data_IF_592606134169
#
_entry.id   IF_592606134169
#
_cell.length_a   1.000
_cell.length_b   1.000
_cell.length_c   1.000
_cell.angle_alpha   90.00
_cell.angle_beta   90.00
_cell.angle_gamma   90.00
#
_symmetry.space_group_name_H-M   'P 1'
#
loop_
_entity.id
_entity.type
_entity.pdbx_description
1 polymer ?
#
# COMPACT_ATOMS: atom_id res chain seq x y z
N UNK A 1 -14.71 -4.54 78.93
CA UNK A 1 -15.85 -4.22 77.90
C UNK A 1 -14.51 -3.12 76.86
N UNK A 2 -13.76 -3.56 76.06
CA UNK A 2 -13.00 -2.34 75.45
C UNK A 2 -13.64 -2.90 73.88
N UNK A 3 -13.80 -1.73 73.26
CA UNK A 3 -13.98 -2.06 71.46
C UNK A 3 -12.99 -1.47 70.73
N UNK A 4 -12.38 -2.42 70.70
CA UNK A 4 -11.46 -2.29 69.00
C UNK A 4 -12.30 -1.36 67.76
N UNK A 5 -11.65 -0.61 67.47
CA UNK A 5 -12.78 0.16 65.96
C UNK A 5 -11.76 -0.23 65.23
N UNK A 6 -11.84 -1.27 64.08
CA UNK A 6 -11.65 -1.16 62.75
C UNK A 6 -11.46 -0.19 61.96
N UNK A 7 -10.65 0.52 61.22
CA UNK A 7 -10.58 1.60 59.93
C UNK A 7 -10.81 0.60 58.96
N UNK A 8 -11.42 0.65 58.23
CA UNK A 8 -11.05 0.18 56.77
C UNK A 8 -11.44 0.90 55.50
N UNK A 9 -9.69 1.53 55.59
CA UNK A 9 -9.67 2.28 54.15
C UNK A 9 -10.00 2.01 53.11
N UNK A 10 -11.05 2.44 52.38
CA UNK A 10 -11.45 2.47 50.77
C UNK A 10 -10.49 2.97 49.98
N UNK A 11 -9.78 1.90 49.68
CA UNK A 11 -8.61 2.46 48.53
C UNK A 11 -9.09 2.44 47.10
N UNK A 12 -9.04 3.61 46.74
CA UNK A 12 -9.91 4.11 44.82
C UNK A 12 -8.99 3.41 44.05
N UNK A 13 -9.84 2.28 43.64
CA UNK A 13 -8.87 1.71 42.17
C UNK A 13 -8.92 2.73 41.29
N UNK A 14 -8.21 3.98 40.84
CA UNK A 14 -8.04 4.22 39.65
C UNK A 14 -8.03 3.21 38.76
N UNK A 15 -8.95 3.27 37.44
CA UNK A 15 -9.16 2.39 36.44
C UNK A 15 -8.03 3.00 35.36
N UNK A 16 -6.81 2.46 35.54
CA UNK A 16 -6.02 3.17 34.09
C UNK A 16 -6.82 2.24 32.87
N UNK A 17 -7.50 3.42 32.10
CA UNK A 17 -8.09 2.78 30.81
C UNK A 17 -6.77 2.49 29.74
N UNK A 18 -6.25 1.91 29.82
CA UNK A 18 -5.06 1.25 28.07
C UNK A 18 -5.98 1.57 27.11
N UNK A 19 -5.53 2.90 26.32
CA UNK A 19 -6.34 2.66 25.01
C UNK A 19 -5.71 1.67 23.98
N UNK A 20 -6.31 0.65 24.00
CA UNK A 20 -5.70 -0.59 22.88
C UNK A 20 -5.07 0.15 21.10
N UNK A 21 -3.84 -0.15 21.18
CA UNK A 21 -3.09 0.73 19.93
C UNK A 21 -4.25 -0.27 19.00
N UNK A 22 -4.65 1.09 18.12
CA UNK A 22 -6.35 0.50 17.11
C UNK A 22 -5.05 0.14 15.75
N UNK A 23 -4.99 -1.39 15.75
CA UNK A 23 -4.44 -2.11 14.69
C UNK A 23 -5.06 -1.39 13.41
N UNK A 24 -4.21 -1.34 12.25
CA UNK A 24 -4.60 -1.10 11.20
C UNK A 24 -5.69 -2.66 10.45
N UNK A 25 -6.86 -1.87 9.98
CA UNK A 25 -7.73 -2.96 9.56
C UNK A 25 -7.29 -4.05 8.30
N UNK A 26 -6.38 -3.56 7.71
CA UNK A 26 -6.11 -4.25 6.63
C UNK A 26 -4.57 -5.31 7.02
N UNK A 27 -4.15 -5.49 8.36
CA UNK A 27 -2.81 -6.10 8.89
C UNK A 27 -3.40 -7.61 8.89
N UNK A 28 -4.57 -8.21 8.89
CA UNK A 28 -4.75 -9.17 8.65
C UNK A 28 -5.67 -10.11 7.34
N UNK A 29 -5.51 -9.05 6.70
CA UNK A 29 -6.39 -9.40 5.00
C UNK A 29 -4.74 -10.23 3.99
N UNK A 30 -5.60 -11.41 3.85
CA UNK A 30 -4.88 -12.57 3.56
C UNK A 30 -4.29 -11.98 1.74
N UNK A 31 -2.81 -12.17 1.84
CA UNK A 31 -1.85 -11.45 0.64
C UNK A 31 -2.28 -12.27 -0.49
N UNK A 32 -2.89 -12.24 -1.87
CA UNK A 32 -2.89 -12.79 -3.11
C UNK A 32 -2.17 -12.05 -3.99
N UNK A 33 -1.93 -13.25 -4.71
CA UNK A 33 -1.29 -12.41 -6.43
C UNK A 33 -1.79 -12.01 -7.35
N UNK A 34 -1.84 -10.42 -7.49
CA UNK A 34 -2.76 -9.47 -7.80
C UNK A 34 -3.04 -10.00 -9.74
N UNK A 35 -3.88 -9.29 -10.01
CA UNK A 35 -4.17 -10.14 -11.11
C UNK A 35 -4.23 -8.81 -12.51
N UNK A 36 -3.71 -8.85 -13.29
CA UNK A 36 -3.98 -7.21 -14.46
C UNK A 36 -4.56 -7.39 -15.24
N UNK A 37 -5.25 -7.10 -16.25
CA UNK A 37 -6.29 -7.26 -17.66
C UNK A 37 -5.19 -6.38 -18.50
N UNK A 38 -4.82 -6.33 -19.41
CA UNK A 38 -3.56 -5.54 -19.98
C UNK A 38 -3.57 -5.33 -21.42
N UNK A 39 -4.12 -4.83 -22.22
CA UNK A 39 -4.15 -4.91 -23.78
C UNK A 39 -2.31 -5.13 -24.40
N UNK A 40 -2.20 -5.91 -24.81
CA UNK A 40 -0.71 -6.54 -25.31
C UNK A 40 -0.35 -5.53 -26.82
N UNK A 41 -1.40 -5.30 -27.63
CA UNK A 41 -1.16 -3.84 -28.42
C UNK A 41 -1.84 -3.10 -28.72
N UNK A 42 -2.12 -1.45 -29.04
CA UNK A 42 -3.19 -0.84 -29.19
C UNK A 42 -4.13 -0.68 -29.73
N UNK A 43 -5.45 -1.11 -28.87
CA UNK A 43 -6.84 -1.27 -29.28
C UNK A 43 -6.73 -2.89 -29.41
N UNK A 44 -5.72 -3.79 -28.79
CA UNK A 44 -6.11 -5.26 -29.26
C UNK A 44 -6.75 -6.02 -27.65
N UNK A 45 -6.92 -7.55 -27.79
CA UNK A 45 -7.64 -8.23 -27.15
C UNK A 45 -6.82 -7.66 -25.91
N UNK A 46 -7.32 -8.06 -24.68
CA UNK A 46 -7.12 -7.73 -22.99
C UNK A 46 -6.20 -9.50 -23.24
N UNK A 47 -4.83 -9.15 -22.27
CA UNK A 47 -4.59 -10.67 -21.89
C UNK A 47 -5.08 -10.79 -20.35
N UNK A 48 -5.04 -11.80 -19.54
CA UNK A 48 -5.06 -11.58 -17.82
C UNK A 48 -3.17 -12.01 -17.16
N UNK A 49 -2.44 -11.46 -16.61
CA UNK A 49 -1.91 -11.43 -16.18
C UNK A 49 -1.43 -11.53 -14.95
N UNK A 50 -0.52 -11.70 -14.18
CA UNK A 50 -0.40 -12.38 -12.93
C UNK A 50 0.90 -12.21 -12.30
N UNK A 51 1.01 -11.00 -10.66
CA UNK A 51 2.23 -10.89 -10.52
C UNK A 51 2.46 -9.54 -10.52
N UNK A 52 3.60 -8.98 -10.09
CA UNK A 52 3.78 -7.54 -9.46
C UNK A 52 3.81 -6.42 -11.25
N UNK A 53 3.78 -5.53 -10.47
CA UNK A 53 4.13 -4.67 -12.09
C UNK A 53 5.09 -5.32 -12.60
N UNK A 54 6.47 -4.93 -11.84
CA UNK A 54 7.60 -5.45 -12.54
C UNK A 54 7.66 -7.20 -13.54
N UNK A 55 6.87 -8.41 -12.88
CA UNK A 55 6.50 -8.77 -13.40
C UNK A 55 5.59 -9.13 -14.82
N UNK A 56 4.55 -8.19 -14.91
CA UNK A 56 3.67 -8.18 -15.66
C UNK A 56 4.00 -7.21 -17.07
N UNK A 57 4.78 -6.18 -16.38
CA UNK A 57 5.60 -5.73 -17.36
C UNK A 57 6.69 -6.74 -18.45
N UNK A 58 7.43 -7.10 -17.42
CA UNK A 58 8.16 -8.48 -18.08
C UNK A 58 7.22 -9.43 -19.38
N UNK A 59 6.07 -9.93 -18.57
CA UNK A 59 4.91 -10.50 -19.22
C UNK A 59 4.89 -9.33 -20.65
N UNK A 60 4.51 -8.35 -20.53
CA UNK A 60 4.11 -7.75 -21.65
C UNK A 60 5.39 -7.40 -23.00
N UNK A 61 6.45 -6.97 -22.49
CA UNK A 61 7.64 -7.46 -22.89
C UNK A 61 7.65 -8.40 -23.79
N UNK A 62 7.59 -9.59 -23.31
CA UNK A 62 7.05 -10.76 -23.96
C UNK A 62 6.63 -10.96 -25.41
N UNK A 63 5.18 -10.61 -24.74
CA UNK A 63 3.95 -10.76 -25.88
C UNK A 63 4.69 -9.62 -26.72
N UNK A 64 4.89 -8.77 -26.74
CA UNK A 64 5.19 -7.54 -27.50
C UNK A 64 5.99 -7.07 -26.69
N UNK A 65 7.80 -6.95 -28.15
CA UNK A 65 9.00 -6.53 -27.58
C UNK A 65 8.56 -4.58 -27.74
N UNK A 66 7.31 -4.11 -28.87
CA UNK A 66 7.82 -2.88 -28.48
C UNK A 66 6.77 -2.10 -27.71
N UNK A 67 6.64 -2.90 -26.94
CA UNK A 67 5.52 -2.27 -25.69
C UNK A 67 5.76 -1.18 -25.02
N UNK A 68 6.96 -0.91 -24.38
CA UNK A 68 7.06 0.61 -24.15
C UNK A 68 6.71 1.83 -25.16
N UNK A 69 7.17 1.75 -26.64
CA UNK A 69 6.66 2.35 -27.70
C UNK A 69 5.16 2.58 -27.96
N UNK A 70 4.69 1.60 -27.75
CA UNK A 70 3.23 1.15 -27.93
C UNK A 70 2.08 1.96 -27.09
N UNK A 71 2.87 1.70 -25.66
CA UNK A 71 2.40 2.44 -24.41
C UNK A 71 3.06 3.51 -23.89
N UNK A 72 3.43 4.23 -24.63
CA UNK A 72 4.45 5.21 -23.72
C UNK A 72 3.62 5.73 -22.83
N UNK A 73 4.30 5.61 -21.73
CA UNK A 73 3.82 6.53 -20.19
C UNK A 73 3.77 7.78 -20.46
N UNK A 74 2.46 7.97 -19.99
CA UNK A 74 1.97 9.77 -20.57
C UNK A 74 2.94 10.06 -19.66
N UNK A 75 3.66 10.97 -20.08
CA UNK A 75 4.44 12.34 -19.47
C UNK A 75 3.30 13.13 -19.12
N UNK A 76 3.08 13.31 -17.99
CA UNK A 76 1.76 14.28 -17.55
C UNK A 76 2.00 15.63 -18.37
N UNK A 77 1.49 16.11 -19.32
CA UNK A 77 1.39 17.31 -20.36
C UNK A 77 0.64 18.06 -19.60
N UNK A 78 -0.72 17.40 -19.08
CA UNK A 78 -1.14 18.33 -18.38
C UNK A 78 -0.36 17.79 -16.73
N UNK A 79 -0.11 19.01 -16.02
CA UNK A 79 -0.50 18.84 -14.38
C UNK A 79 -1.50 18.59 -14.63
N UNK A 80 -1.40 17.10 -13.70
CA UNK A 80 -2.84 16.85 -13.38
C UNK A 80 -2.55 17.64 -11.96
N UNK A 81 -3.84 18.43 -11.76
CA UNK A 81 -4.23 19.68 -10.64
C UNK A 81 -3.65 19.70 -9.58
N UNK A 82 -3.30 18.29 -9.51
CA UNK A 82 -2.43 17.60 -8.16
C UNK A 82 -1.04 17.45 -8.26
N UNK A 83 -1.08 19.15 -7.92
CA UNK A 83 0.54 19.87 -7.69
C UNK A 83 0.47 19.19 -6.41
N UNK A 84 1.68 17.93 -5.91
CA UNK A 84 1.79 17.46 -4.35
C UNK A 84 0.94 17.52 -3.37
N UNK A 85 -0.77 17.73 -3.61
CA UNK A 85 -1.52 17.98 -3.36
C UNK A 85 -2.70 16.96 -2.62
N UNK A 86 -2.68 15.79 -1.37
CA UNK A 86 -3.74 15.39 -1.07
C UNK A 86 -4.22 14.03 -1.85
N UNK A 87 -3.53 13.24 -1.98
CA UNK A 87 -4.04 11.83 -1.92
C UNK A 87 -4.66 11.47 -1.03
N UNK A 88 -6.13 11.30 -1.27
CA UNK A 88 -7.35 11.35 -0.29
C UNK A 88 -7.05 10.19 0.46
N UNK A 89 -6.66 10.58 1.89
CA UNK A 89 -6.95 9.84 2.75
C UNK A 89 -7.49 9.84 3.94
N UNK A 90 -8.04 9.04 5.19
CA UNK A 90 -8.60 9.22 6.49
C UNK A 90 -7.33 8.83 7.30
N UNK A 91 -6.64 7.92 7.22
CA UNK A 91 -5.65 8.02 7.95
C UNK A 91 -4.35 7.31 7.57
N UNK A 92 -2.88 7.72 8.16
CA UNK A 92 -1.62 7.12 8.00
C UNK A 92 -0.85 6.69 8.93
N UNK A 93 -0.53 5.93 8.83
CA UNK A 93 0.60 5.14 9.82
C UNK A 93 2.14 5.10 9.61
N UNK A 94 3.15 6.16 10.29
CA UNK A 94 4.16 5.52 9.23
C UNK A 94 4.98 4.57 10.91
N UNK A 95 5.69 3.40 10.10
CA UNK A 95 5.98 2.51 10.96
C UNK A 95 7.73 3.01 11.11
N UNK A 96 7.83 2.34 12.33
CA UNK A 96 9.38 2.13 13.45
C UNK A 96 9.99 1.59 12.43
N UNK A 97 11.28 1.19 12.87
CA UNK A 97 12.36 -0.26 12.80
C UNK A 97 11.64 -1.43 13.03
N UNK A 98 11.00 -1.39 14.27
CA UNK A 98 10.21 -2.48 14.44
C UNK A 98 8.64 -2.94 14.15
N UNK A 99 8.73 -2.00 13.80
CA UNK A 99 6.64 -2.25 12.62
C UNK A 99 6.88 -3.36 11.39
N UNK A 100 5.73 -4.06 11.14
CA UNK A 100 5.73 -5.15 10.00
C UNK A 100 7.37 -5.01 8.90
N UNK A 101 8.05 -5.83 9.31
CA UNK A 101 9.41 -5.74 8.31
C UNK A 101 8.88 -7.57 7.80
N UNK A 102 8.77 -7.45 6.25
CA UNK A 102 8.99 -9.25 5.73
C UNK A 102 10.32 -9.57 5.30
N UNK A 103 11.40 -8.79 5.05
CA UNK A 103 12.20 -8.49 4.84
C UNK A 103 13.53 -8.46 6.29
N UNK A 104 14.78 -9.30 5.89
CA UNK A 104 15.49 -8.93 6.82
C UNK A 104 16.57 -7.89 6.34
N UNK A 105 16.63 -7.66 4.77
CA UNK A 105 17.24 -6.33 4.28
C UNK A 105 15.98 -5.23 4.53
N UNK A 106 16.83 -3.91 4.82
CA UNK A 106 16.18 -2.69 4.60
C UNK A 106 15.61 -2.27 3.32
N UNK A 107 14.72 -2.21 2.98
CA UNK A 107 14.45 -1.36 1.60
C UNK A 107 15.04 0.29 2.11
N UNK A 108 14.67 1.01 1.17
CA UNK A 108 14.89 2.52 1.26
C UNK A 108 14.11 3.35 0.21
N UNK A 109 14.60 4.95 0.39
CA UNK A 109 13.42 5.62 -0.48
C UNK A 109 13.09 5.35 -2.04
N UNK A 110 14.43 4.86 -2.16
CA UNK A 110 15.04 4.98 -3.53
C UNK A 110 14.30 3.54 -4.31
N UNK A 111 14.38 2.49 -3.36
CA UNK A 111 14.02 1.12 -3.43
C UNK A 111 12.48 1.09 -3.79
N UNK A 112 11.64 2.28 -3.04
CA UNK A 112 10.38 2.27 -2.75
C UNK A 112 9.77 3.33 -4.30
N UNK A 113 10.49 4.43 -3.95
CA UNK A 113 10.45 5.51 -5.23
C UNK A 113 10.44 4.35 -6.82
N UNK A 114 11.43 3.40 -7.33
CA UNK A 114 11.15 2.63 -8.03
C UNK A 114 9.86 1.82 -8.33
N UNK A 115 9.26 1.61 -7.29
CA UNK A 115 8.17 0.40 -7.27
C UNK A 115 7.39 2.03 -7.74
N UNK A 116 7.16 2.78 -7.29
CA UNK A 116 6.20 4.20 -7.47
C UNK A 116 6.04 4.36 -9.36
N UNK A 117 7.35 4.18 -9.65
CA UNK A 117 7.71 4.93 -11.10
C UNK A 117 7.07 3.99 -12.12
N UNK A 118 7.50 2.58 -11.53
CA UNK A 118 6.60 1.25 -12.43
C UNK A 118 5.17 1.47 -12.46
N UNK A 119 4.57 1.71 -10.99
CA UNK A 119 2.97 1.46 -10.87
C UNK A 119 2.34 3.18 -11.90
N UNK A 120 3.11 3.85 -11.84
CA UNK A 120 2.94 5.04 -12.81
C UNK A 120 3.29 5.57 -14.57
N UNK A 121 4.34 4.30 -14.78
CA UNK A 121 4.57 3.90 -16.04
C UNK A 121 3.63 3.09 -16.63
N UNK A 122 2.61 2.27 -16.08
CA UNK A 122 1.95 0.90 -16.88
C UNK A 122 0.42 1.72 -16.80
N UNK A 123 -0.42 1.19 -17.39
CA UNK A 123 -1.96 1.56 -17.72
C UNK A 123 -2.43 0.05 -17.27
N UNK A 124 -3.69 0.58 -17.54
CA UNK A 124 -4.89 -0.17 -16.74
C UNK A 124 -5.50 0.17 -16.06
N UNK A 125 -6.64 -0.79 -14.90
CA UNK A 125 -7.08 -0.19 -14.27
C UNK A 125 -7.39 -1.48 -13.10
N UNK A 126 -6.69 -1.06 -12.09
CA UNK A 126 -6.79 -2.14 -10.64
C UNK A 126 -7.76 -2.63 -10.16
N UNK A 127 -7.77 -4.17 -10.27
CA UNK A 127 -9.21 -5.06 -9.82
C UNK A 127 -8.26 -5.59 -8.07
N UNK A 128 -9.25 -5.46 -7.02
CA UNK A 128 -8.60 -6.04 -5.98
C UNK A 128 -9.41 -6.88 -5.23
N UNK A 129 -9.58 -8.06 -5.21
CA UNK A 129 -10.87 -8.68 -4.19
C UNK A 129 -11.34 -8.81 -3.00
N UNK A 130 -12.40 -8.75 -2.24
CA UNK A 130 -13.20 -8.42 -1.21
C UNK A 130 -12.41 -8.79 -0.29
N UNK A 131 -11.95 -8.14 0.97
CA UNK A 131 -11.15 -8.15 2.09
C UNK A 131 -9.95 -9.44 1.30
N UNK A 132 -8.82 -8.67 0.66
CA UNK A 132 -7.19 -8.76 0.37
C UNK A 132 -6.59 -8.08 -0.27
N UNK A 133 -5.47 -7.98 0.09
CA UNK A 133 -4.56 -7.88 -0.54
C UNK A 133 -3.67 -8.22 -1.51
N UNK A 134 -2.97 -7.30 -2.60
CA UNK A 134 -2.61 -7.92 -3.60
C UNK A 134 -1.17 -6.52 -3.24
N UNK A 135 0.55 -7.97 -3.79
CA UNK A 135 1.53 -7.12 -3.72
C UNK A 135 1.99 -7.20 -4.72
N UNK A 136 1.23 -5.50 -5.44
CA UNK A 136 1.26 -5.25 -6.72
C UNK A 136 2.53 -3.94 -6.93
N UNK A 137 3.34 -4.16 -6.07
CA UNK A 137 5.50 -3.89 -6.29
C UNK A 137 5.85 -4.51 -5.82
N UNK A 138 7.16 -5.01 -6.03
CA UNK A 138 8.55 -5.12 -5.40
C UNK A 138 9.17 -4.84 -5.67
N UNK A 139 10.24 -3.90 -5.85
CA UNK A 139 11.34 -3.32 -6.04
C UNK A 139 12.22 -3.60 -5.05
N UNK A 140 13.45 -4.27 -5.46
CA UNK A 140 14.65 -4.74 -4.54
C UNK A 140 13.86 -5.31 -3.01
N UNK A 141 14.42 -4.31 -1.98
CA UNK A 141 13.91 -4.72 -0.54
C UNK A 141 12.35 -4.05 -0.70
N UNK A 142 11.59 -3.04 -1.05
CA UNK A 142 10.54 -2.77 -0.91
C UNK A 142 9.02 -3.36 -1.57
N UNK A 143 8.25 -3.74 -1.10
CA UNK A 143 6.91 -3.72 -1.42
C UNK A 143 5.81 -2.98 -1.43
N UNK A 144 5.24 -2.55 -2.17
CA UNK A 144 3.71 -1.68 -2.20
C UNK A 144 2.67 -2.45 -2.46
N UNK A 145 2.07 -2.80 -1.35
CA UNK A 145 0.62 -3.06 -0.77
C UNK A 145 -0.77 -2.66 -1.56
N UNK A 146 -1.77 -3.32 -2.43
CA UNK A 146 -2.57 -2.54 -2.12
C UNK A 146 -3.96 -3.32 -1.73
N UNK A 147 -5.05 -3.02 -0.56
CA UNK A 147 -5.38 -3.51 0.43
C UNK A 147 -6.78 -3.21 -0.16
N UNK A 148 -8.04 -4.30 -0.33
CA UNK A 148 -9.57 -3.70 -0.41
C UNK A 148 -9.63 -4.85 1.05
N UNK A 149 -10.62 -4.03 1.59
CA UNK A 149 -11.68 -4.56 3.44
C UNK A 149 -13.02 -4.46 2.79
N UNK A 150 -13.26 -4.01 1.63
CA UNK A 150 -14.50 -3.87 1.28
C UNK A 150 -15.14 -5.40 1.21
N UNK A 151 -16.54 -5.95 1.52
CA UNK A 151 -17.55 -6.86 1.12
C UNK A 151 -17.26 -7.33 -0.50
N UNK A 152 -17.10 -6.08 -1.20
CA UNK A 152 -17.05 -5.98 -2.68
C UNK A 152 -15.63 -5.52 -3.29
N UNK A 153 -16.01 -6.28 -4.56
CA UNK A 153 -14.51 -6.16 -5.39
C UNK A 153 -14.26 -4.52 -5.28
N UNK A 154 -13.31 -4.30 -5.40
CA UNK A 154 -12.45 -2.99 -5.48
C UNK A 154 -12.01 -2.38 -6.76
N UNK A 155 -12.25 -1.34 -7.57
CA UNK A 155 -11.78 -0.97 -8.72
C UNK A 155 -11.30 0.49 -8.74
N UNK A 156 -9.95 0.79 -8.71
CA UNK A 156 -9.67 1.86 -8.96
C UNK A 156 -9.09 2.60 -10.13
N UNK A 157 -9.19 3.26 -11.17
CA UNK A 157 -9.73 4.18 -12.16
C UNK A 157 -7.76 3.81 -13.14
N UNK A 158 -6.53 3.57 -12.12
CA UNK A 158 -5.55 3.42 -12.90
C UNK A 158 -4.67 3.15 -11.58
N UNK A 159 -3.88 2.36 -12.14
CA UNK A 159 -2.78 1.98 -10.94
C UNK A 159 -1.55 3.55 -10.16
N UNK A 160 -1.57 4.22 -11.40
CA UNK A 160 -0.99 5.68 -10.16
C UNK A 160 -2.19 6.33 -9.30
N UNK A 161 -3.13 6.19 -9.36
CA UNK A 161 -3.90 5.98 -8.00
C UNK A 161 -3.25 5.37 -6.47
N UNK A 162 -2.81 4.38 -6.86
CA UNK A 162 -2.03 3.33 -5.69
C UNK A 162 -0.73 3.84 -5.63
N UNK A 163 -0.02 4.37 -6.94
CA UNK A 163 1.62 5.40 -6.70
C UNK A 163 1.30 6.22 -5.76
N UNK A 164 0.48 6.89 -5.91
CA UNK A 164 -0.05 8.47 -5.03
C UNK A 164 0.20 8.22 -4.21
N UNK A 165 -0.85 7.07 -3.08
CA UNK A 165 -1.04 6.54 -2.07
C UNK A 165 0.62 6.14 -1.45
N UNK A 166 1.32 5.07 -2.33
CA UNK A 166 2.83 5.29 -1.72
C UNK A 166 3.03 6.17 -1.79
N UNK A 167 3.40 7.21 -2.90
CA UNK A 167 4.18 8.75 -2.90
C UNK A 167 3.79 9.34 -1.68
N UNK A 168 2.68 9.28 -1.00
CA UNK A 168 2.30 9.96 0.04
C UNK A 168 3.04 9.53 1.14
N UNK A 169 3.40 8.18 0.88
CA UNK A 169 3.69 7.45 2.36
C UNK A 169 5.71 7.16 2.73
N UNK A 170 6.27 7.72 1.31
CA UNK A 170 7.19 8.30 0.76
C UNK A 170 7.71 9.45 1.17
N UNK A 171 6.63 10.77 0.87
CA UNK A 171 6.74 11.84 0.92
C UNK A 171 6.56 12.21 2.76
N UNK A 172 5.30 11.42 3.47
CA UNK A 172 5.38 11.03 4.99
C UNK A 172 6.08 10.62 6.23
N UNK A 173 6.54 9.41 5.70
CA UNK A 173 7.19 8.56 6.49
C UNK A 173 8.47 8.23 6.41
N UNK A 174 8.91 8.92 4.97
CA UNK A 174 10.83 8.37 4.17
C UNK A 174 11.93 9.13 5.09
N UNK A 175 11.53 9.75 6.05
CA UNK A 175 12.44 10.25 6.73
C UNK A 175 14.10 10.33 6.89
N UNK A 176 14.29 9.41 7.94
CA UNK A 176 15.38 8.78 7.69
C UNK A 176 15.77 7.85 6.98
N UNK A 177 15.33 7.85 5.84
CA UNK A 177 15.52 6.95 4.67
C UNK A 177 14.74 5.41 4.93
N UNK A 178 13.41 5.23 5.49
CA UNK A 178 12.60 4.42 6.03
C UNK A 178 10.95 4.59 6.32
N UNK A 179 10.70 4.49 4.45
CA UNK A 179 9.46 4.53 4.15
C UNK A 179 8.42 3.74 4.29
N UNK A 180 8.65 2.94 5.46
CA UNK A 180 7.79 1.79 6.16
C UNK A 180 6.02 2.52 6.36
N UNK A 181 4.64 2.27 5.98
CA UNK A 181 3.53 2.76 6.72
C UNK A 181 2.79 2.14 5.91
N UNK A 182 1.25 2.73 6.30
CA UNK A 182 0.18 2.17 5.32
C UNK A 182 -0.74 4.01 5.57
N UNK A 183 -1.60 4.18 4.85
CA UNK A 183 -1.90 5.20 4.54
C UNK A 183 -3.60 4.09 3.72
N UNK A 184 -4.50 5.19 4.60
CA UNK A 184 -6.03 4.32 4.82
C UNK A 184 -6.88 5.58 3.86
N UNK A 185 -7.82 4.89 2.53
CA UNK A 185 -8.59 5.97 1.80
C UNK A 185 -9.70 5.93 2.12
N UNK A 186 -10.38 6.68 1.50
CA UNK A 186 -11.68 6.63 1.85
C UNK A 186 -12.55 5.36 0.81
N UNK A 187 -13.36 4.68 1.41
CA UNK A 187 -14.06 3.87 1.05
C UNK A 187 -13.30 2.25 0.92
N UNK A 188 -12.74 1.87 2.47
CA UNK A 188 -12.15 0.90 2.87
C UNK A 188 -10.56 0.65 2.40
N UNK A 189 -9.95 1.19 1.95
CA UNK A 189 -8.93 0.49 0.90
C UNK A 189 -7.45 1.12 1.57
N UNK A 190 -6.46 0.64 1.38
CA UNK A 190 -5.22 1.20 1.67
C UNK A 190 -3.88 0.88 0.64
N UNK A 191 -3.05 1.96 0.77
CA UNK A 191 -1.80 1.04 0.10
C UNK A 191 -0.74 1.15 1.94
N UNK A 192 0.38 -0.09 1.39
CA UNK A 192 1.07 -0.33 2.59
C UNK A 192 2.48 -0.44 2.02
N UNK A 193 3.57 0.15 2.51
CA UNK A 193 4.72 -0.19 2.21
C UNK A 193 5.46 -0.28 3.01
N UNK A 194 6.24 -1.54 2.26
CA UNK A 194 7.09 -2.21 3.40
C UNK A 194 8.53 -2.57 3.46
N UNK A 195 9.47 -3.11 4.16
CA UNK A 195 10.19 -4.32 3.83
C UNK A 195 9.63 -5.13 3.33
N UNK A 196 10.07 -5.89 1.97
CA UNK A 196 10.02 -6.96 1.74
C UNK A 196 10.70 -7.34 0.56
N UNK A 197 10.74 -9.11 0.72
CA UNK A 197 11.83 -9.57 -0.39
C UNK A 197 11.53 -9.75 -1.59
N UNK A 198 11.81 -9.08 -2.63
CA UNK A 198 12.10 -9.06 -4.25
C UNK A 198 13.71 -9.74 -4.52
#
# INVERSE_FOLDING_TARGET
MQWTTILIALGALSTQVYGAATSSPFEKLPITTPTWEMEVTPGGEKVTLNGTVQEVHAQLLKLNPNYDSDFPAKRSEEPSSLTKRDFKYEKYYCWGEDGWHYSRKRGDSGDLQDGIDYLNSIGGTPKEAPGSCGRVSCSYNMAIYWCNANSETQYLKSYATIASGAQFLLDKCGGDNKPHGEVVAPNHWSVRVVADAC
#
